data_IF_920657962076
#
_entry.id   IF_920657962076
#
_cell.length_a   1.000
_cell.length_b   1.000
_cell.length_c   1.000
_cell.angle_alpha   90.00
_cell.angle_beta   90.00
_cell.angle_gamma   90.00
#
_symmetry.space_group_name_H-M   'P 1'
#
loop_
_entity.id
_entity.type
_entity.pdbx_description
1 polymer ?
#
# COMPACT_ATOMS: atom_id res chain seq x y z
N UNK A 1 42.09 -56.77 -53.10
CA UNK A 1 41.56 -55.19 -52.93
C UNK A 1 41.42 -54.83 -52.61
N UNK A 2 42.14 -53.71 -51.38
CA UNK A 2 41.77 -52.71 -50.16
C UNK A 2 41.94 -51.27 -50.53
N UNK A 3 40.84 -50.79 -50.59
CA UNK A 3 41.37 -48.83 -50.53
C UNK A 3 42.00 -48.72 -49.10
N UNK A 4 42.06 -47.89 -49.34
CA UNK A 4 42.45 -46.86 -48.05
C UNK A 4 41.52 -46.01 -47.37
N UNK A 5 41.34 -45.83 -46.54
CA UNK A 5 40.00 -44.73 -46.17
C UNK A 5 40.99 -43.46 -45.52
N UNK A 6 41.24 -42.06 -46.14
CA UNK A 6 41.38 -41.11 -45.59
C UNK A 6 40.57 -40.66 -44.90
N UNK A 7 41.39 -40.30 -43.58
CA UNK A 7 41.12 -39.38 -42.08
C UNK A 7 41.45 -38.28 -42.42
N UNK A 8 40.89 -37.03 -42.97
CA UNK A 8 40.53 -35.73 -42.35
C UNK A 8 40.86 -35.02 -41.01
N UNK A 9 41.99 -34.87 -40.19
CA UNK A 9 41.52 -34.45 -39.07
C UNK A 9 41.39 -32.67 -39.19
N UNK A 10 40.43 -32.08 -38.71
CA UNK A 10 40.40 -30.71 -38.69
C UNK A 10 41.19 -30.24 -37.23
N UNK A 11 41.59 -29.35 -37.42
CA UNK A 11 42.28 -28.99 -36.01
C UNK A 11 41.38 -27.36 -36.09
N UNK A 12 40.81 -27.13 -34.93
CA UNK A 12 39.72 -26.04 -34.31
C UNK A 12 40.83 -25.40 -33.33
N UNK A 13 41.33 -24.25 -34.26
CA UNK A 13 41.92 -23.14 -33.40
C UNK A 13 41.14 -22.47 -32.91
N UNK A 14 41.37 -22.53 -31.34
CA UNK A 14 40.51 -21.92 -30.36
C UNK A 14 41.29 -20.31 -30.10
N UNK A 15 40.39 -19.32 -30.89
CA UNK A 15 40.97 -17.82 -30.35
C UNK A 15 40.18 -17.25 -29.37
N UNK A 16 41.26 -17.07 -28.23
CA UNK A 16 39.83 -16.63 -27.24
C UNK A 16 40.27 -15.11 -27.18
N UNK A 17 38.51 -14.66 -26.94
CA UNK A 17 38.11 -13.64 -26.90
C UNK A 17 38.13 -13.12 -25.82
N UNK A 18 38.59 -11.84 -25.35
CA UNK A 18 38.75 -10.81 -24.17
C UNK A 18 37.51 -11.18 -24.08
N UNK A 19 36.93 -11.96 -22.50
CA UNK A 19 36.43 -11.64 -21.84
C UNK A 19 36.35 -10.55 -21.21
N UNK A 20 36.10 -9.27 -21.76
CA UNK A 20 35.97 -7.97 -20.80
C UNK A 20 34.81 -8.04 -19.76
N UNK A 21 35.76 -8.46 -18.72
CA UNK A 21 34.95 -8.38 -17.54
C UNK A 21 34.11 -7.71 -16.92
N UNK A 22 32.71 -7.26 -17.41
CA UNK A 22 31.81 -6.40 -16.74
C UNK A 22 32.08 -6.70 -15.27
N UNK A 23 32.53 -5.75 -14.46
CA UNK A 23 32.07 -5.75 -12.93
C UNK A 23 30.60 -5.75 -12.53
N UNK A 24 30.29 -6.48 -12.57
CA UNK A 24 28.46 -6.27 -11.54
C UNK A 24 28.62 -5.68 -11.04
N UNK A 25 28.22 -4.89 -10.41
CA UNK A 25 28.14 -4.15 -8.91
C UNK A 25 26.74 -4.79 -8.18
N UNK A 26 27.38 -5.78 -7.32
CA UNK A 26 26.26 -6.64 -6.47
C UNK A 26 25.38 -5.21 -6.02
N UNK A 27 23.88 -5.93 -5.90
CA UNK A 27 22.88 -4.89 -5.72
C UNK A 27 23.25 -4.49 -4.17
N UNK A 28 23.21 -3.18 -3.90
CA UNK A 28 23.50 -2.95 -2.27
C UNK A 28 22.24 -3.00 -2.08
N UNK A 29 21.96 -3.78 -0.24
CA UNK A 29 20.72 -3.68 0.05
C UNK A 29 20.84 -2.80 0.91
N UNK A 30 21.84 -3.38 1.65
CA UNK A 30 22.18 -2.42 3.06
C UNK A 30 22.92 -1.65 3.43
N UNK A 31 22.57 -0.11 3.90
CA UNK A 31 23.27 0.99 4.42
C UNK A 31 24.04 0.69 5.70
N UNK A 32 25.11 0.85 5.78
CA UNK A 32 25.77 0.66 7.11
C UNK A 32 26.38 2.57 7.81
N UNK A 33 26.74 2.51 8.67
CA UNK A 33 27.41 3.70 9.29
C UNK A 33 28.68 4.18 8.67
N UNK A 34 28.54 5.36 7.77
CA UNK A 34 29.64 5.67 6.61
C UNK A 34 29.26 5.44 5.86
N UNK A 35 28.55 4.79 5.09
CA UNK A 35 27.84 4.89 3.96
C UNK A 35 26.91 5.79 3.84
N UNK A 36 26.62 7.07 2.45
CA UNK A 36 25.92 7.28 1.97
C UNK A 36 25.20 7.49 0.70
N UNK A 37 23.91 7.30 0.81
CA UNK A 37 23.12 7.01 -0.53
C UNK A 37 22.58 8.80 -0.86
N UNK A 38 23.06 8.42 -2.20
CA UNK A 38 23.52 10.20 -3.02
C UNK A 38 22.02 9.83 -4.04
N UNK A 39 21.48 11.04 -4.87
CA UNK A 39 20.51 10.77 -5.88
C UNK A 39 20.74 10.29 -6.83
N UNK A 40 22.40 10.25 -7.51
CA UNK A 40 22.63 9.17 -8.39
C UNK A 40 22.57 7.39 -7.50
N UNK A 41 22.48 7.17 -6.77
CA UNK A 41 22.72 5.50 -6.53
C UNK A 41 21.27 5.43 -6.05
N UNK A 42 20.68 4.29 -6.15
CA UNK A 42 19.74 3.56 -5.42
C UNK A 42 20.59 2.26 -4.39
N UNK A 43 19.40 1.74 -3.37
CA UNK A 43 19.72 1.06 -2.48
C UNK A 43 18.45 -0.57 -3.04
N UNK A 44 19.05 -1.51 -3.44
CA UNK A 44 17.94 -2.67 -3.91
C UNK A 44 18.33 -3.87 -3.42
N UNK A 45 16.87 -4.40 -3.37
CA UNK A 45 16.52 -5.60 -2.36
C UNK A 45 17.88 -7.27 -2.85
N UNK A 46 18.05 -7.92 -2.04
CA UNK A 46 18.86 -8.71 -2.16
C UNK A 46 18.18 -9.29 -4.11
N UNK A 47 16.71 -9.90 -3.62
CA UNK A 47 16.29 -10.32 -5.20
C UNK A 47 16.17 -9.02 -6.17
N UNK A 48 16.22 -7.92 -6.37
CA UNK A 48 15.87 -7.03 -7.20
C UNK A 48 14.81 -6.51 -7.42
N UNK A 49 13.66 -6.77 -6.60
CA UNK A 49 12.56 -6.97 -6.37
C UNK A 49 12.00 -5.20 -6.12
N UNK A 50 12.76 -4.74 -5.54
CA UNK A 50 12.32 -3.25 -4.94
C UNK A 50 13.48 -2.76 -4.94
N UNK A 51 13.92 -0.62 -4.85
CA UNK A 51 14.52 -0.40 -4.94
C UNK A 51 14.63 1.23 -3.98
N UNK A 52 15.06 1.57 -2.76
CA UNK A 52 15.43 2.88 -2.54
C UNK A 52 16.02 3.56 -2.95
N UNK A 53 15.59 4.89 -3.24
CA UNK A 53 16.35 6.23 -3.82
C UNK A 53 15.55 7.22 -4.21
N UNK A 54 16.37 7.96 -4.51
CA UNK A 54 15.61 9.69 -4.67
C UNK A 54 14.59 9.92 -5.88
N UNK A 55 13.61 10.67 -6.06
CA UNK A 55 12.78 10.67 -7.26
C UNK A 55 12.36 11.95 -7.16
N UNK A 56 12.12 11.97 -8.46
CA UNK A 56 11.27 13.23 -8.82
C UNK A 56 9.97 12.74 -9.42
N UNK A 57 8.99 13.47 -9.01
CA UNK A 57 7.51 13.34 -9.82
C UNK A 57 7.49 14.23 -11.21
N UNK A 58 7.02 13.56 -12.33
CA UNK A 58 7.08 13.82 -13.52
C UNK A 58 6.78 15.17 -13.81
N UNK A 59 6.47 16.33 -13.01
CA UNK A 59 6.02 17.83 -13.42
C UNK A 59 6.73 18.20 -12.14
N UNK A 60 7.55 17.94 -11.03
CA UNK A 60 7.80 18.78 -10.22
C UNK A 60 9.58 19.02 -10.65
N UNK A 61 10.10 20.23 -10.93
CA UNK A 61 11.04 20.56 -11.24
C UNK A 61 12.22 21.32 -9.56
N UNK A 62 11.14 21.45 -8.67
CA UNK A 62 12.03 22.02 -7.67
C UNK A 62 12.02 20.57 -6.11
N UNK A 63 11.37 19.98 -6.12
CA UNK A 63 10.52 18.75 -4.59
C UNK A 63 11.42 17.59 -4.91
N UNK A 64 12.19 16.98 -4.58
CA UNK A 64 12.53 15.80 -4.55
C UNK A 64 12.08 14.88 -3.45
N UNK A 65 12.12 13.51 -3.49
CA UNK A 65 11.53 12.98 -2.44
C UNK A 65 12.56 11.40 -2.11
N UNK A 66 12.91 10.68 -1.10
CA UNK A 66 13.54 9.62 -1.39
C UNK A 66 12.08 8.10 -0.90
N UNK A 67 12.03 7.52 -2.08
CA UNK A 67 10.81 6.81 -2.11
C UNK A 67 11.34 5.43 -1.84
N UNK A 68 10.49 4.02 -2.31
CA UNK A 68 10.51 2.86 -2.73
C UNK A 68 9.41 2.47 -3.54
N UNK A 69 10.00 1.55 -4.87
CA UNK A 69 9.46 1.46 -5.79
C UNK A 69 9.49 -0.10 -5.92
N UNK A 70 8.86 -1.03 -7.01
CA UNK A 70 8.99 -2.26 -7.57
C UNK A 70 10.19 -1.39 -8.89
N UNK A 71 11.62 -2.56 -8.60
CA UNK A 71 12.53 -2.40 -9.01
C UNK A 71 12.58 -3.15 -10.34
N UNK A 72 11.73 -4.40 -10.50
CA UNK A 72 11.71 -5.67 -11.58
C UNK A 72 10.56 -5.20 -12.65
N UNK A 73 9.93 -3.94 -12.05
CA UNK A 73 8.96 -3.80 -12.88
C UNK A 73 9.23 -2.44 -13.72
N UNK A 74 9.06 -2.52 -15.14
CA UNK A 74 9.49 -1.25 -15.92
C UNK A 74 9.09 0.16 -15.70
N UNK A 75 7.71 0.36 -15.12
CA UNK A 75 6.86 1.23 -14.42
C UNK A 75 7.39 2.01 -13.16
N UNK A 76 7.88 3.29 -13.22
CA UNK A 76 7.89 4.17 -12.15
C UNK A 76 6.81 3.91 -11.27
N UNK A 77 6.86 3.12 -10.32
CA UNK A 77 5.68 2.63 -9.12
C UNK A 77 6.06 3.03 -7.71
N UNK A 78 6.02 3.82 -7.51
CA UNK A 78 6.65 4.46 -6.20
C UNK A 78 5.26 4.17 -4.98
N UNK A 79 5.71 3.02 -3.91
CA UNK A 79 4.76 2.48 -2.93
C UNK A 79 5.08 2.98 -1.24
N UNK A 80 5.88 3.98 -1.38
CA UNK A 80 6.60 4.28 -0.03
C UNK A 80 7.31 5.72 -0.38
N UNK A 81 7.02 6.73 0.59
CA UNK A 81 7.91 8.24 0.10
C UNK A 81 8.62 8.15 2.36
N UNK A 82 9.58 8.78 2.41
CA UNK A 82 10.40 8.83 3.58
C UNK A 82 9.16 10.32 4.07
N UNK A 83 9.81 11.41 2.91
CA UNK A 83 9.83 13.08 3.58
C UNK A 83 8.59 13.24 2.46
N UNK A 84 7.48 12.84 2.92
CA UNK A 84 6.32 13.66 1.96
C UNK A 84 6.18 15.08 2.22
N UNK A 85 6.31 15.54 3.58
CA UNK A 85 5.84 16.97 4.28
C UNK A 85 7.00 17.25 4.49
N UNK A 86 8.00 17.32 3.86
CA UNK A 86 9.23 17.98 4.14
C UNK A 86 10.51 17.56 2.83
N UNK A 87 9.78 18.05 1.27
CA UNK A 87 10.45 17.79 0.41
C UNK A 87 12.08 18.68 0.07
N UNK A 88 12.64 17.50 -0.43
CA UNK A 88 14.07 17.84 -0.98
C UNK A 88 14.32 19.47 -1.94
N UNK A 89 14.96 20.56 -1.62
CA UNK A 89 15.38 21.52 -2.07
C UNK A 89 16.24 22.08 -2.53
N UNK A 90 17.47 21.33 -2.07
CA UNK A 90 18.69 21.10 -2.57
C UNK A 90 18.75 19.35 -2.47
N UNK A 91 18.75 19.15 -4.16
CA UNK A 91 18.95 17.43 -4.44
C UNK A 91 20.38 17.08 -4.55
N UNK A 92 20.92 18.44 -4.79
CA UNK A 92 22.74 18.21 -4.73
C UNK A 92 23.59 17.98 -3.43
N UNK A 93 23.21 18.51 -2.31
CA UNK A 93 23.69 17.94 -0.92
C UNK A 93 22.85 17.23 -0.37
N UNK A 94 21.43 16.12 -0.77
CA UNK A 94 20.67 15.46 -0.20
C UNK A 94 21.30 14.49 0.49
N UNK A 95 21.24 13.57 1.30
CA UNK A 95 22.01 12.30 1.87
C UNK A 95 21.39 11.84 2.73
N UNK A 96 20.74 10.42 2.23
CA UNK A 96 20.08 9.66 3.25
C UNK A 96 21.18 8.64 4.02
N UNK A 97 21.67 8.55 5.34
CA UNK A 97 22.90 7.53 5.46
C UNK A 97 22.04 7.43 7.28
N UNK A 98 23.20 6.53 7.60
CA UNK A 98 23.07 5.58 8.99
C UNK A 98 24.03 7.02 9.81
N UNK A 99 23.31 7.38 10.86
CA UNK A 99 23.81 7.97 11.85
C UNK A 99 24.74 7.48 12.94
N UNK A 100 26.02 8.04 13.57
CA UNK A 100 25.82 7.41 14.61
C UNK A 100 25.32 6.90 16.20
N UNK A 101 24.42 7.42 15.92
CA UNK A 101 23.09 7.35 17.00
C UNK A 101 22.06 6.50 16.60
N UNK A 102 22.75 5.28 15.70
CA UNK A 102 21.35 4.49 15.41
C UNK A 102 20.36 4.58 14.51
N UNK A 103 20.06 5.56 14.15
CA UNK A 103 19.03 6.42 13.20
C UNK A 103 19.17 6.40 11.74
N UNK A 104 18.68 6.09 10.67
CA UNK A 104 18.54 6.58 8.78
C UNK A 104 18.41 8.19 9.08
N UNK A 105 18.73 8.79 8.69
CA UNK A 105 18.49 10.19 8.39
C UNK A 105 18.29 10.51 6.86
N UNK A 106 17.28 11.51 6.62
CA UNK A 106 17.66 12.42 5.48
C UNK A 106 17.77 13.47 5.69
N UNK A 107 19.00 14.18 5.31
CA UNK A 107 19.46 15.43 5.24
C UNK A 107 19.76 16.36 3.98
N UNK A 108 19.50 17.60 4.02
CA UNK A 108 20.17 18.55 3.05
C UNK A 108 21.36 19.22 3.64
N UNK A 109 21.70 20.07 2.68
CA UNK A 109 22.76 21.28 3.25
C UNK A 109 23.92 20.74 4.10
N UNK A 110 24.55 19.92 3.49
CA UNK A 110 25.34 19.25 3.95
C UNK A 110 25.38 18.32 5.61
N UNK A 111 23.92 18.07 5.77
CA UNK A 111 23.84 17.50 7.41
C UNK A 111 23.38 19.03 8.38
N UNK A 112 23.11 20.09 7.56
CA UNK A 112 22.83 21.07 8.72
C UNK A 112 21.19 21.42 8.75
N UNK A 113 20.58 20.92 7.57
CA UNK A 113 18.81 20.45 7.60
C UNK A 113 18.53 19.22 7.36
N UNK A 114 17.82 18.66 8.40
CA UNK A 114 17.26 16.89 8.91
C UNK A 114 15.71 17.10 7.86
N UNK A 115 15.47 16.66 7.25
CA UNK A 115 14.08 16.34 6.34
C UNK A 115 13.40 15.26 6.99
N UNK A 116 13.93 14.44 7.54
CA UNK A 116 13.08 13.14 8.07
C UNK A 116 14.13 12.28 8.85
N UNK A 117 13.69 11.21 9.76
CA UNK A 117 13.98 10.47 10.16
C UNK A 117 13.75 9.29 10.09
N UNK A 118 13.80 8.15 10.74
CA UNK A 118 13.42 6.65 11.43
C UNK A 118 14.40 6.87 12.79
N UNK A 119 13.06 7.31 13.53
CA UNK A 119 13.35 7.71 15.40
C UNK A 119 13.12 6.52 15.60
N UNK A 120 14.27 6.12 16.33
CA UNK A 120 15.20 4.42 17.05
C UNK A 120 15.53 5.18 18.66
N UNK A 121 14.99 4.13 19.18
CA UNK A 121 15.16 4.35 20.95
C UNK A 121 16.49 3.39 21.63
N UNK A 122 17.31 3.30 20.99
CA UNK A 122 18.59 2.92 21.27
C UNK A 122 19.30 3.05 20.67
N UNK A 123 20.57 3.43 20.99
CA UNK A 123 22.13 3.96 20.53
C UNK A 123 23.21 2.51 20.37
N UNK A 124 23.77 2.75 19.37
CA UNK A 124 24.46 1.22 19.22
C UNK A 124 24.81 1.10 17.58
N UNK A 125 25.58 0.28 17.14
CA UNK A 125 26.07 0.27 15.92
C UNK A 125 23.97 -0.68 15.32
N UNK A 126 24.09 -0.16 13.73
CA UNK A 126 22.83 -0.23 13.71
C UNK A 126 23.18 -0.17 12.21
N UNK A 127 22.32 -0.68 11.31
CA UNK A 127 21.87 -0.69 9.78
C UNK A 127 20.57 -0.61 8.94
N UNK A 128 20.43 0.31 8.06
CA UNK A 128 19.16 -0.19 7.10
C UNK A 128 19.19 -1.22 6.55
N UNK A 129 18.28 -1.71 6.14
CA UNK A 129 18.31 -2.87 4.99
C UNK A 129 16.73 -2.97 4.31
N UNK A 130 16.94 -3.13 3.14
CA UNK A 130 15.78 -3.03 2.34
C UNK A 130 15.04 -4.80 2.00
N UNK A 131 14.35 -4.79 2.64
CA UNK A 131 13.45 -6.46 2.27
C UNK A 131 13.07 -6.60 0.46
N UNK A 132 12.69 -7.67 0.66
CA UNK A 132 12.42 -8.47 -0.80
C UNK A 132 10.87 -8.28 -0.51
N UNK A 133 10.24 -8.26 0.54
CA UNK A 133 8.80 -7.66 0.35
C UNK A 133 8.57 -5.91 0.21
N UNK A 134 9.95 -5.34 0.29
CA UNK A 134 9.37 -3.78 0.10
C UNK A 134 9.55 -3.24 1.45
N UNK A 135 9.59 -4.12 2.32
CA UNK A 135 10.07 -3.18 3.91
C UNK A 135 11.12 -2.77 4.11
N UNK A 136 11.57 -1.52 4.19
CA UNK A 136 12.77 -0.45 4.79
C UNK A 136 12.57 -1.02 5.91
N UNK A 137 13.87 -1.54 6.75
CA UNK A 137 14.11 -1.83 8.60
C UNK A 137 15.53 -1.27 8.43
N UNK A 138 15.50 -1.09 9.87
CA UNK A 138 16.62 -0.69 10.72
C UNK A 138 16.92 -1.71 11.62
N UNK A 139 17.96 -2.15 11.92
CA UNK A 139 18.50 -3.30 12.19
C UNK A 139 19.56 -2.81 13.69
N UNK A 140 19.47 -3.40 14.48
CA UNK A 140 20.34 -3.41 15.67
C UNK A 140 21.65 -4.59 15.06
N UNK A 141 22.85 -4.52 15.92
CA UNK A 141 24.16 -5.25 15.35
C UNK A 141 23.42 -6.55 15.63
N UNK A 142 22.77 -6.94 16.70
CA UNK A 142 22.72 -7.76 17.36
C UNK A 142 20.95 -8.83 16.59
N UNK A 143 20.14 -7.97 15.44
CA UNK A 143 19.48 -7.75 14.30
C UNK A 143 18.05 -7.66 14.92
N UNK A 144 17.52 -7.05 15.82
CA UNK A 144 16.46 -6.52 16.28
C UNK A 144 16.52 -5.80 15.41
N UNK A 145 14.68 -5.89 14.95
CA UNK A 145 14.18 -4.18 14.56
C UNK A 145 13.97 -3.49 15.14
N UNK A 146 14.64 -2.20 15.25
CA UNK A 146 14.54 -0.96 15.58
C UNK A 146 13.73 -0.27 15.33
N UNK A 147 13.00 -0.25 13.83
CA UNK A 147 12.24 0.37 12.81
C UNK A 147 11.59 -0.22 11.72
N UNK A 148 10.83 0.04 10.95
CA UNK A 148 10.63 0.01 9.73
C UNK A 148 9.02 0.37 9.21
N UNK A 149 9.32 0.69 7.93
CA UNK A 149 8.70 1.49 6.81
C UNK A 149 7.38 0.75 6.53
N UNK A 150 7.08 0.00 7.14
CA UNK A 150 5.46 -1.04 7.05
C UNK A 150 4.80 -0.22 8.93
N UNK A 151 5.45 -0.09 9.25
CA UNK A 151 4.85 0.93 10.37
C UNK A 151 4.30 2.03 10.26
N UNK A 152 4.64 3.03 9.41
CA UNK A 152 4.88 4.03 8.64
C UNK A 152 4.66 3.70 7.46
N UNK A 153 3.19 3.69 6.62
CA UNK A 153 3.07 3.32 5.58
C UNK A 153 2.40 4.83 5.29
N UNK A 154 2.78 5.01 3.52
CA UNK A 154 2.25 6.41 2.79
C UNK A 154 0.80 6.15 1.99
N UNK A 155 0.77 5.73 1.22
CA UNK A 155 -0.71 5.85 0.23
C UNK A 155 -0.99 4.17 -0.23
N UNK A 156 0.03 3.68 0.22
CA UNK A 156 -0.14 2.20 -0.19
C UNK A 156 0.19 0.63 0.84
N UNK A 157 -0.33 -0.13 0.66
CA UNK A 157 -0.34 -1.14 1.46
C UNK A 157 0.46 -2.62 -0.28
N UNK A 158 1.62 -2.76 0.57
CA UNK A 158 2.08 -4.11 0.02
C UNK A 158 1.70 -5.72 0.78
N UNK A 159 1.75 -6.62 -0.22
CA UNK A 159 1.71 -7.88 0.32
C UNK A 159 2.19 -8.32 1.46
N UNK A 160 1.55 -9.08 2.28
CA UNK A 160 2.75 -9.52 3.68
C UNK A 160 2.49 -8.29 4.96
N UNK A 161 2.31 -6.89 4.47
CA UNK A 161 1.93 -5.43 5.24
C UNK A 161 1.04 -5.68 6.53
N UNK A 162 0.88 -5.56 8.02
CA UNK A 162 0.66 -5.73 8.67
C UNK A 162 -0.29 -3.93 9.15
N UNK A 163 -1.42 -4.37 8.74
CA UNK A 163 -2.90 -3.16 9.46
C UNK A 163 -2.83 -3.34 10.49
N UNK A 164 -2.24 -2.70 11.11
CA UNK A 164 -2.87 -2.79 12.50
C UNK A 164 -4.03 -1.76 13.15
N UNK A 165 -5.03 -2.93 14.03
CA UNK A 165 -6.15 -1.83 14.28
C UNK A 165 -6.10 -1.03 15.90
N UNK A 166 -5.73 -1.94 16.88
CA UNK A 166 -5.65 -1.63 18.09
C UNK A 166 -3.90 -2.09 18.70
N UNK A 167 -3.15 -0.93 19.42
CA UNK A 167 -2.09 -1.74 20.05
C UNK A 167 -2.37 -0.84 21.00
N UNK A 168 -1.90 -0.75 22.60
CA UNK A 168 -1.99 0.17 23.65
C UNK A 168 -0.71 1.19 23.32
N UNK A 169 0.57 0.87 22.91
CA UNK A 169 1.65 1.74 22.66
C UNK A 169 1.70 2.26 21.49
N UNK A 170 0.98 2.02 20.46
CA UNK A 170 1.29 2.42 18.99
C UNK A 170 -0.46 3.34 18.21
N UNK A 171 0.18 4.20 17.72
CA UNK A 171 -0.96 4.92 17.13
C UNK A 171 -1.44 3.86 15.76
N UNK A 172 -3.26 4.22 15.58
CA UNK A 172 -3.87 3.15 14.77
C UNK A 172 -2.79 3.52 13.29
N UNK A 173 -2.45 2.46 12.64
CA UNK A 173 -1.93 2.43 11.17
C UNK A 173 -2.90 2.92 10.36
N UNK A 174 -2.65 3.91 9.45
CA UNK A 174 -3.44 3.92 8.55
C UNK A 174 -2.51 5.00 7.14
N UNK A 175 -3.00 4.44 6.38
CA UNK A 175 -2.95 4.68 5.05
C UNK A 175 -3.82 6.20 4.82
N UNK A 176 -2.52 6.73 4.04
CA UNK A 176 -2.82 8.46 3.78
C UNK A 176 -2.58 8.62 2.43
N UNK A 177 -3.44 9.23 1.37
CA UNK A 177 -3.02 9.54 0.21
C UNK A 177 -2.42 10.55 -0.29
N UNK A 178 -1.79 10.23 -0.94
CA UNK A 178 -1.37 11.68 -1.77
C UNK A 178 -1.88 13.20 -1.80
N UNK A 179 -1.17 14.07 -1.98
CA UNK A 179 -2.57 15.38 -2.34
C UNK A 179 -2.75 15.53 -3.55
N UNK A 180 -1.92 15.39 -4.77
CA UNK A 180 -2.12 14.91 -6.09
C UNK A 180 -1.58 13.66 -6.62
N UNK A 181 -2.15 13.91 -7.64
CA UNK A 181 -1.11 12.84 -8.87
C UNK A 181 0.28 13.07 -8.79
N UNK A 182 1.08 13.99 -8.70
CA UNK A 182 2.24 14.73 -8.35
C UNK A 182 2.61 15.41 -7.21
N UNK A 183 2.14 15.09 -6.01
CA UNK A 183 2.50 15.79 -5.16
C UNK A 183 2.40 14.64 -3.92
N UNK A 184 3.46 14.11 -3.12
CA UNK A 184 3.06 13.10 -2.73
C UNK A 184 3.06 13.35 -1.07
N UNK A 185 3.06 14.62 -0.66
CA UNK A 185 2.79 15.06 0.41
C UNK A 185 1.34 14.81 1.11
N UNK A 186 1.23 14.53 2.40
CA UNK A 186 -0.23 14.16 2.99
C UNK A 186 -1.61 15.12 2.41
N UNK A 187 -2.29 14.05 1.43
CA UNK A 187 -3.68 14.35 1.52
C UNK A 187 -4.31 14.41 2.22
N UNK A 188 -5.67 14.21 1.74
CA UNK A 188 -7.12 14.56 2.55
C UNK A 188 -7.84 13.23 2.62
N UNK A 189 -7.57 12.62 1.98
CA UNK A 189 -8.10 11.09 2.40
C UNK A 189 -7.52 10.08 3.19
N UNK A 190 -7.52 9.42 4.19
CA UNK A 190 -7.00 8.46 4.77
C UNK A 190 -7.84 7.00 5.18
N UNK A 191 -7.40 6.10 5.16
CA UNK A 191 -7.94 4.53 5.27
C UNK A 191 -7.14 3.65 6.26
N UNK A 192 -8.13 3.02 7.27
CA UNK A 192 -7.76 2.27 8.07
C UNK A 192 -8.85 1.60 8.85
N UNK A 193 -8.80 0.53 10.26
CA UNK A 193 -9.85 0.22 10.53
C UNK A 193 -10.55 1.13 11.57
N UNK A 194 -11.60 0.62 11.79
CA UNK A 194 -12.43 1.64 12.94
C UNK A 194 -11.93 0.73 14.17
N UNK A 195 -11.33 1.20 15.29
CA UNK A 195 -11.14 0.93 16.77
C UNK A 195 -12.32 0.37 17.47
N UNK A 196 -13.43 0.77 17.34
CA UNK A 196 -14.70 0.07 17.72
C UNK A 196 -14.90 -1.27 17.26
N UNK A 197 -14.65 -1.07 15.55
CA UNK A 197 -15.08 -2.47 14.97
C UNK A 197 -13.93 -2.63 14.31
N UNK A 198 -12.78 -3.30 14.58
CA UNK A 198 -11.71 -3.80 13.83
C UNK A 198 -12.15 -4.33 12.74
N UNK A 199 -13.07 -5.22 12.49
CA UNK A 199 -13.65 -6.09 11.26
C UNK A 199 -14.03 -4.85 10.00
N UNK A 200 -13.97 -3.66 10.32
CA UNK A 200 -14.44 -2.77 9.79
C UNK A 200 -13.53 -1.59 8.90
N UNK A 201 -13.66 -1.76 7.72
CA UNK A 201 -12.35 -0.26 7.18
C UNK A 201 -13.08 0.82 6.56
N UNK A 202 -12.81 1.72 6.99
CA UNK A 202 -13.30 3.20 6.72
C UNK A 202 -12.26 4.14 6.13
N UNK A 203 -12.65 4.71 4.47
CA UNK A 203 -11.66 6.27 4.03
C UNK A 203 -12.59 6.97 4.98
N UNK A 204 -11.78 7.46 5.12
CA UNK A 204 -12.03 9.19 5.73
C UNK A 204 -11.78 10.53 5.44
N UNK A 205 -12.28 11.66 5.04
CA UNK A 205 -11.80 12.46 4.40
C UNK A 205 -11.44 13.79 5.52
N UNK A 206 -10.43 14.26 5.94
CA UNK A 206 -10.07 14.43 7.24
C UNK A 206 -10.59 13.63 8.68
N UNK A 207 -11.56 13.98 8.71
CA UNK A 207 -12.52 13.84 10.05
C UNK A 207 -13.22 12.38 9.97
N UNK A 208 -14.04 13.29 9.19
CA UNK A 208 -15.60 12.46 8.38
C UNK A 208 -15.12 11.56 7.57
N UNK A 209 -16.59 10.37 7.83
CA UNK A 209 -16.20 9.30 7.25
C UNK A 209 -16.50 9.49 5.41
N UNK A 210 -16.13 8.98 4.72
CA UNK A 210 -16.38 8.64 3.50
C UNK A 210 -16.76 7.94 2.54
N UNK A 211 -16.01 6.98 3.25
CA UNK A 211 -16.63 5.40 2.66
C UNK A 211 -16.27 4.53 3.72
N UNK A 212 -17.60 3.49 4.10
CA UNK A 212 -17.63 2.41 4.84
C UNK A 212 -17.96 1.13 4.18
N UNK A 213 -16.28 0.29 4.47
CA UNK A 213 -16.81 -1.53 3.34
C UNK A 213 -17.62 -1.75 4.44
N UNK A 214 -18.12 -2.94 4.09
CA UNK A 214 -18.87 -4.33 4.56
C UNK A 214 -17.97 -4.83 5.80
N UNK A 215 -18.86 -5.04 7.17
CA UNK A 215 -18.12 -5.75 7.78
C UNK A 215 -17.72 -7.05 7.27
N UNK A 216 -16.11 -7.56 7.72
CA UNK A 216 -15.56 -8.71 7.21
C UNK A 216 -15.97 -10.07 8.35
N UNK A 217 -17.71 -10.66 7.50
CA UNK A 217 -17.88 -11.60 8.28
C UNK A 217 -17.13 -13.11 8.32
N UNK A 218 -17.30 -13.76 9.39
CA UNK A 218 -16.59 -15.37 9.08
C UNK A 218 -16.26 -15.79 10.75
N UNK A 219 -15.82 -14.72 11.83
CA UNK A 219 -14.84 -15.01 12.69
C UNK A 219 -15.40 -15.99 14.03
N UNK A 220 -16.24 -17.12 14.29
CA UNK A 220 -16.94 -17.10 15.50
C UNK A 220 -15.96 -18.01 16.34
N UNK A 221 -14.40 -18.58 15.81
CA UNK A 221 -14.42 -19.84 16.41
C UNK A 221 -12.36 -19.85 16.61
N UNK A 222 -12.14 -18.73 16.20
CA UNK A 222 -10.39 -18.58 16.16
C UNK A 222 -9.65 -17.44 16.67
N UNK A 223 -8.57 -17.08 16.73
CA UNK A 223 -8.05 -16.07 16.74
C UNK A 223 -7.15 -15.77 16.03
N UNK A 224 -7.45 -16.64 14.86
CA UNK A 224 -6.62 -16.32 13.39
C UNK A 224 -7.77 -16.38 12.20
N UNK A 225 -7.53 -15.62 11.26
CA UNK A 225 -8.89 -16.20 9.98
C UNK A 225 -8.55 -15.87 8.77
N UNK A 226 -8.77 -16.80 8.25
CA UNK A 226 -8.71 -16.79 6.96
C UNK A 226 -9.59 -16.14 5.48
N UNK A 227 -9.64 -15.23 4.77
CA UNK A 227 -10.87 -15.12 4.07
C UNK A 227 -10.18 -14.53 2.38
N UNK A 228 -11.20 -15.57 1.65
CA UNK A 228 -10.48 -15.50 0.32
C UNK A 228 -11.63 -14.18 -0.09
N UNK A 229 -10.61 -12.97 -0.50
CA UNK A 229 -10.87 -11.72 -0.77
C UNK A 229 -11.42 -12.12 -2.77
N UNK A 230 -10.17 -12.88 -3.43
CA UNK A 230 -10.49 -13.55 -5.00
C UNK A 230 -9.80 -14.43 -4.83
N UNK A 231 -9.65 -15.21 -6.40
CA UNK A 231 -9.27 -16.54 -5.83
C UNK A 231 -7.48 -16.38 -5.89
N UNK A 232 -7.23 -14.99 -6.17
CA UNK A 232 -5.51 -14.60 -6.37
C UNK A 232 -5.10 -14.19 -4.49
N UNK A 233 -6.22 -13.74 -4.15
CA UNK A 233 -5.85 -13.30 -2.90
C UNK A 233 -6.75 -13.44 -1.53
N UNK A 234 -6.01 -14.08 -0.45
CA UNK A 234 -6.19 -13.61 0.96
C UNK A 234 -6.20 -12.59 1.72
N UNK A 235 -6.98 -12.34 2.48
CA UNK A 235 -7.08 -11.55 4.10
C UNK A 235 -6.77 -12.18 4.94
N UNK A 236 -5.25 -12.42 5.91
CA UNK A 236 -5.58 -12.95 7.48
C UNK A 236 -5.98 -11.58 8.39
N UNK A 237 -6.87 -12.17 9.24
CA UNK A 237 -7.03 -11.13 10.43
C UNK A 237 -6.25 -11.95 11.62
N UNK A 238 -5.72 -11.27 12.43
CA UNK A 238 -4.86 -11.56 13.36
C UNK A 238 -6.19 -11.02 14.68
N UNK A 239 -6.29 -11.90 15.95
CA UNK A 239 -6.92 -10.98 16.99
C UNK A 239 -5.87 -11.88 17.97
N UNK A 240 -4.78 -10.92 19.10
CA UNK A 240 -4.38 -11.48 19.93
C UNK A 240 -5.06 -11.19 21.55
N UNK A 241 -4.73 -11.95 22.26
CA UNK A 241 -5.23 -12.01 23.40
C UNK A 241 -4.52 -10.63 24.01
N UNK A 242 -3.48 -10.12 23.98
CA UNK A 242 -2.70 -8.89 24.38
C UNK A 242 -3.88 -7.97 24.11
N UNK A 243 -4.46 -7.97 23.28
CA UNK A 243 -5.50 -6.55 22.31
C UNK A 243 -4.90 -6.13 21.15
N UNK A 244 -3.61 -6.95 20.65
CA UNK A 244 -3.23 -6.70 19.50
C UNK A 244 -4.01 -6.97 18.14
N UNK A 245 -4.59 -6.21 17.43
CA UNK A 245 -5.13 -6.71 16.27
C UNK A 245 -5.01 -5.90 14.76
N UNK A 246 -4.62 -6.82 14.08
CA UNK A 246 -4.15 -6.22 12.60
C UNK A 246 -4.38 -7.29 11.61
N UNK A 247 -4.71 -6.66 10.34
CA UNK A 247 -4.61 -7.47 9.04
C UNK A 247 -3.89 -7.77 7.90
N UNK A 248 -3.31 -8.84 7.12
CA UNK A 248 -2.70 -8.47 5.99
C UNK A 248 -3.16 -9.33 5.38
N UNK A 249 -2.61 -9.22 4.15
CA UNK A 249 -3.15 -9.87 2.95
C UNK A 249 -2.06 -10.71 2.48
N UNK A 250 -1.87 -11.69 1.67
CA UNK A 250 -0.91 -12.52 1.22
C UNK A 250 -1.99 -13.25 -0.59
N UNK A 251 -1.04 -13.48 -1.57
CA UNK A 251 -1.32 -13.78 -2.47
C UNK A 251 -0.87 -15.81 -2.63
N UNK A 252 -1.70 -16.30 -3.75
CA UNK A 252 -1.86 -17.34 -3.58
C UNK A 252 -0.84 -17.63 -4.58
N UNK A 253 0.28 -19.28 -4.35
CA UNK A 253 1.30 -19.27 -4.96
C UNK A 253 1.39 -18.97 -7.07
N UNK A 254 2.47 -18.24 -7.37
CA UNK A 254 2.22 -18.09 -9.23
C UNK A 254 1.41 -17.09 -9.03
N UNK A 255 0.76 -16.45 -8.39
CA UNK A 255 -0.05 -14.79 -8.73
C UNK A 255 0.92 -13.78 -8.80
N UNK A 256 0.94 -13.02 -9.76
CA UNK A 256 1.19 -11.72 -10.34
C UNK A 256 1.29 -10.68 -9.38
N UNK A 257 2.30 -9.51 -8.91
CA UNK A 257 2.36 -8.64 -8.15
C UNK A 257 1.05 -7.62 -8.05
N UNK A 258 0.39 -7.52 -6.63
CA UNK A 258 -0.43 -6.63 -5.86
C UNK A 258 -0.73 -6.11 -5.32
N UNK A 259 -1.25 -5.05 -5.46
CA UNK A 259 -0.93 -3.89 -4.67
C UNK A 259 -2.47 -3.21 -3.53
N UNK A 260 -2.52 -2.31 -2.59
CA UNK A 260 -3.54 -1.29 -2.15
C UNK A 260 -3.07 -0.32 -3.04
N UNK A 261 -4.09 0.99 -3.09
CA UNK A 261 -3.28 2.22 -2.88
C UNK A 261 -4.68 2.79 -2.70
N UNK A 262 -4.93 3.96 -1.63
CA UNK A 262 -5.54 5.29 -2.22
C UNK A 262 -5.33 6.44 -2.79
N UNK A 263 -5.76 6.86 -3.49
CA UNK A 263 -5.74 7.95 -4.44
C UNK A 263 -6.05 9.74 -3.53
N UNK A 264 -5.57 10.53 -4.34
CA UNK A 264 -6.06 12.05 -3.99
C UNK A 264 -7.60 12.10 -3.88
N UNK A 265 -8.02 11.32 -4.58
CA UNK A 265 -9.64 11.24 -4.85
C UNK A 265 -10.70 10.64 -3.69
N UNK A 266 -9.75 9.72 -2.81
CA UNK A 266 -10.12 8.89 -1.94
C UNK A 266 -10.86 7.71 -2.47
N UNK A 267 -10.33 7.11 -3.55
CA UNK A 267 -10.60 5.55 -4.03
C UNK A 267 -9.65 4.86 -3.41
N UNK A 268 -9.90 3.82 -2.86
CA UNK A 268 -9.71 2.75 -2.87
C UNK A 268 -9.29 1.65 -3.83
N UNK A 269 -7.83 1.30 -4.43
CA UNK A 269 -8.24 0.54 -5.59
C UNK A 269 -7.03 -0.62 -5.25
N UNK A 270 -7.38 -1.52 -5.95
CA UNK A 270 -6.31 -3.36 -5.74
C UNK A 270 -5.57 -2.83 -7.53
N UNK A 271 -4.30 -2.93 -7.40
CA UNK A 271 -3.54 -2.84 -8.54
C UNK A 271 -3.30 -4.00 -8.65
N UNK A 272 -3.34 -5.18 -10.12
CA UNK A 272 -2.09 -5.95 -10.49
C UNK A 272 -1.37 -6.16 -11.33
N UNK A 273 -0.16 -6.63 -11.45
CA UNK A 273 0.67 -6.32 -12.35
C UNK A 273 0.38 -7.70 -13.26
N UNK A 274 0.48 -6.68 -15.00
CA UNK A 274 0.10 -7.68 -16.01
C UNK A 274 1.51 -7.60 -17.02
N UNK A 275 1.53 -8.84 -16.89
CA UNK A 275 3.02 -8.77 -18.16
C UNK A 275 2.71 -9.10 -19.31
N UNK A 276 1.59 -9.40 -19.61
CA UNK A 276 1.38 -9.35 -21.10
C UNK A 276 1.19 -7.54 -21.83
N UNK A 277 0.19 -7.51 -21.05
CA UNK A 277 0.43 -5.60 -21.11
C UNK A 277 1.54 -4.77 -20.80
N UNK A 278 2.41 -5.39 -20.08
CA UNK A 278 3.36 -4.63 -18.99
C UNK A 278 2.89 -3.54 -18.36
N UNK A 279 2.00 -3.65 -17.99
CA UNK A 279 1.00 -2.37 -16.93
C UNK A 279 0.15 -2.89 -15.67
N UNK A 280 0.09 -1.90 -15.34
CA UNK A 280 -0.38 -2.05 -13.90
C UNK A 280 -2.53 -2.51 -14.08
N UNK A 281 -2.95 -3.06 -13.81
CA UNK A 281 -4.35 -3.41 -14.20
C UNK A 281 -5.37 -3.21 -12.96
N UNK A 282 -6.46 -2.45 -12.79
CA UNK A 282 -7.32 -1.91 -12.09
C UNK A 282 -8.09 -3.60 -12.05
N UNK A 283 -7.95 -3.65 -11.19
CA UNK A 283 -9.23 -4.71 -10.21
C UNK A 283 -10.06 -4.36 -9.99
N UNK A 284 -10.03 -3.62 -8.82
CA UNK A 284 -11.42 -2.77 -8.61
C UNK A 284 -11.26 -1.54 -7.59
N UNK A 285 -12.30 -0.58 -7.64
CA UNK A 285 -12.04 0.27 -6.84
C UNK A 285 -13.38 0.46 -6.18
N UNK A 286 -13.15 1.30 -4.68
CA UNK A 286 -13.53 1.62 -3.54
C UNK A 286 -13.45 3.03 -3.35
N UNK A 287 -14.90 3.48 -3.60
CA UNK A 287 -16.81 3.39 -3.72
C UNK A 287 -16.41 3.35 -4.51
N UNK A 288 -17.07 2.23 -5.60
CA UNK A 288 -17.21 1.89 -7.22
C UNK A 288 -18.33 2.64 -7.37
N UNK A 289 -19.27 3.19 -7.08
CA UNK A 289 -20.07 3.97 -7.54
C UNK A 289 -20.34 5.30 -6.80
N UNK A 290 -21.37 6.45 -7.25
CA UNK A 290 -20.78 7.78 -5.61
C UNK A 290 -21.91 6.91 -4.77
N UNK A 291 -23.40 6.42 -5.10
CA UNK A 291 -24.03 5.94 -4.39
C UNK A 291 -23.65 4.99 -3.12
N UNK A 292 -22.11 4.74 -3.28
CA UNK A 292 -21.89 3.85 -2.18
C UNK A 292 -20.90 5.04 -0.94
N UNK A 293 -21.12 6.08 -1.60
CA UNK A 293 -20.54 7.02 -0.39
C UNK A 293 -21.26 6.98 0.95
N UNK A 294 -20.44 7.12 1.90
CA UNK A 294 -21.07 7.43 3.84
C UNK A 294 -22.51 8.20 3.38
N UNK A 295 -23.18 7.52 3.83
CA UNK A 295 -24.56 8.24 4.10
C UNK A 295 -25.65 8.78 2.85
N UNK A 296 -25.00 8.57 2.00
CA UNK A 296 -25.64 9.27 0.27
C UNK A 296 -26.85 9.17 -0.01
N UNK A 297 -27.78 7.81 0.35
CA UNK A 297 -28.68 7.08 0.39
C UNK A 297 -29.77 7.85 1.35
N UNK A 298 -29.35 8.09 2.86
CA UNK A 298 -29.93 8.64 3.68
C UNK A 298 -30.35 7.11 4.56
N UNK A 299 -31.22 7.28 5.39
CA UNK A 299 -31.96 6.37 6.75
C UNK A 299 -32.61 6.00 5.93
N UNK A 300 -32.79 4.53 5.62
CA UNK A 300 -33.37 3.29 5.38
C UNK A 300 -33.53 3.24 4.12
N UNK A 301 -32.64 3.47 3.03
CA UNK A 301 -32.10 3.78 1.88
C UNK A 301 -31.14 2.68 1.61
N UNK A 302 -30.86 2.39 0.57
CA UNK A 302 -29.57 1.58 -0.18
C UNK A 302 -29.12 1.95 -1.77
N UNK A 303 -27.81 1.56 -1.90
CA UNK A 303 -27.22 2.20 -2.73
C UNK A 303 -27.44 0.57 -3.99
N UNK A 304 -28.62 0.83 -4.96
CA UNK A 304 -28.76 -0.20 -5.67
C UNK A 304 -27.24 0.07 -7.04
N UNK A 305 -26.94 -1.59 -6.85
CA UNK A 305 -25.81 -1.85 -8.00
C UNK A 305 -25.62 -2.52 -8.94
N UNK A 306 -27.13 -2.90 -9.05
CA UNK A 306 -27.62 -3.82 -10.35
C UNK A 306 -28.12 -3.05 -11.85
N UNK A 307 -28.18 -2.00 -11.17
CA UNK A 307 -29.22 -1.26 -12.43
C UNK A 307 -27.72 -0.67 -13.17
N UNK A 308 -27.99 -0.20 -14.36
CA UNK A 308 -27.36 0.77 -14.87
C UNK A 308 -26.29 1.62 -14.94
N UNK A 309 -27.42 2.38 -14.15
CA UNK A 309 -27.21 4.02 -13.51
C UNK A 309 -27.10 3.38 -11.47
N UNK A 310 -26.41 3.33 -10.74
CA UNK A 310 -26.61 2.43 -9.35
C UNK A 310 -26.87 4.10 -8.66
N UNK A 311 -28.42 4.11 -8.05
CA UNK A 311 -28.61 4.98 -7.07
C UNK A 311 -29.45 4.62 -6.31
N UNK A 312 -30.17 5.42 -5.04
CA UNK A 312 -30.54 5.08 -4.08
C UNK A 312 -31.68 4.57 -5.01
N UNK A 313 -32.69 3.19 -3.67
CA UNK A 313 -33.62 2.64 -3.45
C UNK A 313 -33.78 2.74 -1.96
N UNK A 314 -35.31 2.87 -1.38
CA UNK A 314 -35.90 2.48 -0.76
C UNK A 314 -35.85 1.00 0.21
N UNK A 315 -35.46 0.47 1.17
CA UNK A 315 -35.44 -0.76 1.58
C UNK A 315 -37.62 -1.11 1.16
N UNK A 316 -37.95 -2.55 1.17
CA UNK A 316 -38.72 -2.83 0.82
C UNK A 316 -39.80 -2.65 2.38
N UNK A 317 -41.23 -1.94 1.77
CA UNK A 317 -41.90 -1.38 2.91
C UNK A 317 -41.80 0.22 3.25
N UNK A 318 -40.76 0.84 3.01
CA UNK A 318 -40.80 2.40 3.05
C UNK A 318 -40.45 2.96 1.27
N UNK A 319 -40.80 4.11 1.84
CA UNK A 319 -41.10 5.25 0.63
C UNK A 319 -40.55 6.31 0.78
N UNK A 320 -39.73 7.16 -0.70
CA UNK A 320 -39.08 8.24 -0.27
C UNK A 320 -39.66 9.44 0.85
N UNK A 321 -39.18 10.18 1.76
CA UNK A 321 -39.26 10.86 2.75
C UNK A 321 -39.67 12.59 2.32
N UNK A 322 -39.09 12.63 1.02
CA UNK A 322 -39.04 13.58 -0.04
C UNK A 322 -39.18 13.07 -1.23
N UNK A 323 -40.45 12.98 -1.89
CA UNK A 323 -40.54 12.83 -3.44
C UNK A 323 -39.92 13.57 -4.56
N UNK A 324 -39.90 14.74 -4.00
CA UNK A 324 -39.73 15.54 -4.93
C UNK A 324 -38.16 15.83 -5.38
N UNK A 325 -37.42 16.03 -4.02
CA UNK A 325 -36.04 15.89 -4.22
C UNK A 325 -35.01 15.04 -4.29
N UNK A 326 -36.40 13.52 -3.86
CA UNK A 326 -35.47 12.27 -4.46
C UNK A 326 -35.58 11.99 -5.77
N UNK A 327 -36.82 12.05 -6.38
CA UNK A 327 -36.57 11.93 -8.28
C UNK A 327 -35.37 13.27 -8.67
N UNK A 328 -34.96 14.44 -7.85
CA UNK A 328 -33.99 15.18 -8.46
C UNK A 328 -32.62 14.53 -8.02
N UNK A 329 -32.38 13.13 -7.49
CA UNK A 329 -31.27 12.72 -7.16
C UNK A 329 -30.75 13.13 -5.83
N UNK A 330 -31.42 14.00 -5.11
CA UNK A 330 -31.06 14.30 -3.55
C UNK A 330 -31.90 13.42 -2.14
N UNK A 331 -30.90 12.61 -2.39
CA UNK A 331 -31.53 11.09 -1.62
C UNK A 331 -31.45 11.64 0.29
N UNK A 332 -30.40 13.16 0.75
CA UNK A 332 -30.11 13.29 2.14
C UNK A 332 -31.43 12.69 2.99
N UNK A 333 -32.84 12.97 2.96
CA UNK A 333 -33.45 13.09 3.52
C UNK A 333 -34.52 11.41 3.78
N UNK A 334 -33.76 9.99 2.85
CA UNK A 334 -34.15 9.16 2.89
C UNK A 334 -34.69 8.50 2.54
N UNK A 335 -35.66 7.18 3.42
CA UNK A 335 -36.95 6.64 3.51
C UNK A 335 -37.62 6.85 4.67
N UNK A 336 -39.04 6.57 4.59
CA UNK A 336 -39.68 6.22 5.99
C UNK A 336 -41.02 4.98 5.66
N UNK A 337 -41.09 4.87 6.69
CA UNK A 337 -42.02 3.74 6.60
C UNK A 337 -42.95 4.18 6.15
N UNK A 338 -43.89 2.92 4.93
CA UNK A 338 -45.21 3.55 4.59
C UNK A 338 -46.69 3.24 5.88
N UNK A 339 -46.10 2.16 6.17
CA UNK A 339 -46.73 1.70 7.94
C UNK A 339 -46.11 2.17 8.88
N UNK A 340 -47.03 2.48 10.21
CA UNK A 340 -46.53 2.30 11.34
C UNK A 340 -46.47 0.90 12.03
N UNK A 341 -45.21 1.08 13.11
CA UNK A 341 -45.29 -0.66 13.72
C UNK A 341 -45.86 -0.25 15.02
N UNK A 342 -47.21 -1.26 14.94
CA UNK A 342 -47.74 -1.79 15.88
C UNK A 342 -46.62 -3.04 16.73
N UNK A 343 -47.07 -2.63 18.52
CA UNK A 343 -45.97 -3.21 19.07
C UNK A 343 -46.95 -3.88 19.94
N UNK A 344 -46.38 -5.28 19.83
CA UNK A 344 -47.11 -6.16 20.98
C UNK A 344 -47.55 -7.23 20.25
N UNK A 345 -47.26 -7.67 18.67
CA UNK A 345 -47.64 -8.83 18.57
C UNK A 345 -46.44 -10.29 18.00
N UNK A 346 -46.37 -10.72 17.21
CA UNK A 346 -45.12 -11.51 17.04
C UNK A 346 -44.37 -10.75 16.18
N UNK A 347 -43.04 -11.02 16.56
CA UNK A 347 -41.75 -9.93 15.52
C UNK A 347 -41.96 -10.52 13.90
N UNK A 348 -42.14 -9.65 12.93
CA UNK A 348 -42.19 -9.94 12.35
C UNK A 348 -41.42 -9.13 11.25
N UNK A 349 -40.39 -10.43 10.33
CA UNK A 349 -39.60 -9.24 9.43
C UNK A 349 -39.32 -9.16 7.91
N UNK A 350 -39.50 -8.20 7.57
CA UNK A 350 -39.39 -7.95 5.76
C UNK A 350 -38.18 -9.08 5.59
N UNK A 351 -38.94 -10.28 4.52
CA UNK A 351 -37.64 -11.03 4.03
C UNK A 351 -37.05 -10.60 2.76
#
# INVERSE_FOLDING_TARGET
MHQPSLHLVAIMLLIPWPFSSVLLCAPVSVLVPGMRLTPDKTLTSDQGSFALGFFTPSNSTENAYVGIWFNDIPLSTVVWVANRDNPITDASSAVLSMTENSSLVLSETNGHHILWMAKTITGGNSSAKLLNNGNLVVLSSYGTMLWQSFENPSDTVLVGMPMRTTHKTHPPWRMISWKGPEDPSKGRFSVGNDLDTPLQSFVWNGSVPYFRAAVRNGYVSSNVGLQAVSPLMYLTIYMGTDGETYSTFGLSDGSSRIFYKVDYSGKTTIWRWNTSLTDWTLIAPWPAYRCNLYGYCGAYGYCDNTEAISTCKCLDGFDPSNKTEWVRGNFSHGCRRKEELQCGGEANFLT
#
